data_IF_465050225450
#
_entry.id   IF_465050225450
#
_cell.length_a   1.000
_cell.length_b   1.000
_cell.length_c   1.000
_cell.angle_alpha   90.00
_cell.angle_beta   90.00
_cell.angle_gamma   90.00
#
_symmetry.space_group_name_H-M   'P 1'
#
loop_
_entity.id
_entity.type
_entity.pdbx_description
1 polymer ?
#
# COMPACT_ATOMS: atom_id res chain seq x y z
N UNK A 1 -44.82 -1.15 18.93
CA UNK A 1 -44.00 -0.07 19.26
C UNK A 1 -43.00 -0.83 18.82
N UNK A 2 -42.28 -0.26 17.62
CA UNK A 2 -41.05 -0.35 17.08
C UNK A 2 -39.52 0.31 18.07
N UNK A 3 -38.80 -0.55 18.76
CA UNK A 3 -37.65 0.20 19.56
C UNK A 3 -37.11 1.04 18.51
N UNK A 4 -36.62 2.01 18.54
CA UNK A 4 -35.43 2.58 18.37
C UNK A 4 -34.26 2.12 19.23
N UNK A 5 -33.24 0.86 18.35
CA UNK A 5 -32.49 0.75 18.83
C UNK A 5 -31.29 2.21 18.18
N UNK A 6 -30.84 2.34 20.18
CA UNK A 6 -29.97 3.57 19.82
C UNK A 6 -28.75 2.68 18.99
N UNK A 7 -28.61 3.31 18.12
CA UNK A 7 -27.13 2.99 17.12
C UNK A 7 -26.22 3.34 18.30
N UNK A 8 -25.57 2.26 18.63
CA UNK A 8 -24.48 2.66 19.58
C UNK A 8 -23.23 3.67 19.41
N UNK A 9 -23.37 4.73 20.11
CA UNK A 9 -22.13 5.95 19.91
C UNK A 9 -20.73 5.32 19.85
N UNK A 10 -20.28 5.74 18.58
CA UNK A 10 -18.96 5.50 18.13
C UNK A 10 -18.34 6.30 18.98
N UNK A 11 -17.49 6.34 20.39
CA UNK A 11 -16.72 7.07 21.16
C UNK A 11 -15.13 6.84 20.70
N UNK A 12 -14.86 5.98 20.48
CA UNK A 12 -13.09 6.10 20.03
C UNK A 12 -13.22 4.94 19.10
N UNK A 13 -11.71 4.91 18.81
CA UNK A 13 -11.15 3.91 17.56
C UNK A 13 -9.78 3.91 17.87
N UNK A 14 -9.37 2.33 17.83
CA UNK A 14 -8.19 2.10 17.86
C UNK A 14 -7.19 1.78 16.70
N UNK A 15 -6.03 1.82 16.61
CA UNK A 15 -5.45 0.88 15.32
C UNK A 15 -4.18 0.70 15.75
N UNK A 16 -4.12 -0.23 15.81
CA UNK A 16 -3.13 -1.63 15.73
C UNK A 16 -1.86 -1.49 14.68
N UNK A 17 -0.78 -1.24 14.52
CA UNK A 17 0.02 -1.61 13.58
C UNK A 17 1.65 -2.07 14.21
N UNK A 18 2.00 -2.93 13.09
CA UNK A 18 3.41 -4.05 13.62
C UNK A 18 4.66 -2.31 13.66
N UNK A 19 4.78 -1.87 13.41
CA UNK A 19 6.03 -1.24 13.69
C UNK A 19 5.63 0.41 13.80
N UNK A 20 6.77 1.32 13.98
CA UNK A 20 6.01 2.52 14.15
C UNK A 20 5.56 3.48 13.07
N UNK A 21 5.19 4.61 13.56
CA UNK A 21 4.36 5.24 12.47
C UNK A 21 5.81 6.57 12.06
N UNK A 22 6.13 6.43 11.46
CA UNK A 22 7.71 6.98 11.25
C UNK A 22 8.54 6.50 10.07
N UNK A 23 7.72 5.17 9.56
CA UNK A 23 8.24 4.30 8.63
C UNK A 23 8.10 5.12 7.21
N UNK A 24 7.03 6.20 6.64
CA UNK A 24 7.25 6.77 5.38
C UNK A 24 6.60 6.59 4.68
N UNK A 25 5.75 5.31 5.16
CA UNK A 25 5.05 3.75 4.52
C UNK A 25 3.55 3.75 5.23
N UNK A 26 3.22 2.68 4.93
CA UNK A 26 2.01 1.70 5.49
C UNK A 26 1.54 2.29 7.13
N UNK A 27 2.38 1.96 8.30
CA UNK A 27 1.96 2.02 9.68
C UNK A 27 1.96 3.86 9.43
N UNK A 28 3.15 4.52 8.92
CA UNK A 28 2.57 5.97 8.87
C UNK A 28 0.97 6.60 8.24
N UNK A 29 1.06 6.29 6.99
CA UNK A 29 -0.29 6.83 6.98
C UNK A 29 -1.64 6.04 7.11
N UNK A 30 -1.19 5.07 7.84
CA UNK A 30 -2.06 4.24 8.71
C UNK A 30 -2.71 5.05 10.03
N UNK A 31 -1.50 5.70 10.46
CA UNK A 31 -2.09 5.94 12.06
C UNK A 31 -2.54 7.62 11.81
N UNK A 32 -1.54 7.99 10.95
CA UNK A 32 -2.19 10.01 10.09
C UNK A 32 -3.15 9.75 9.77
N UNK A 33 -3.87 8.75 8.81
CA UNK A 33 -5.24 8.52 8.27
C UNK A 33 -6.46 8.31 9.42
N UNK A 34 -5.75 7.64 10.16
CA UNK A 34 -7.08 7.09 11.66
C UNK A 34 -7.00 8.87 12.57
N UNK A 35 -5.83 9.26 13.12
CA UNK A 35 -6.01 10.81 13.25
C UNK A 35 -6.97 11.70 12.93
N UNK A 36 -6.86 11.65 11.36
CA UNK A 36 -7.51 12.26 10.61
C UNK A 36 -8.89 11.99 11.06
N UNK A 37 -9.15 10.99 10.45
CA UNK A 37 -10.51 10.49 10.51
C UNK A 37 -11.39 10.32 11.59
N UNK A 38 -10.49 10.38 12.91
CA UNK A 38 -10.99 10.21 14.20
C UNK A 38 -11.58 12.05 14.59
N UNK A 39 -10.71 12.41 14.16
CA UNK A 39 -11.27 14.19 13.93
C UNK A 39 -11.56 14.50 13.55
N UNK A 40 -12.09 13.85 12.57
CA UNK A 40 -13.38 14.26 11.69
C UNK A 40 -14.45 13.97 12.00
N UNK A 41 -14.51 12.56 12.45
CA UNK A 41 -15.85 12.28 13.23
C UNK A 41 -16.38 12.66 14.93
N UNK A 42 -15.20 13.74 15.03
CA UNK A 42 -15.52 13.40 16.59
C UNK A 42 -15.25 12.59 17.21
N UNK A 43 -14.63 11.97 17.31
CA UNK A 43 -14.14 10.30 18.52
C UNK A 43 -12.79 10.43 18.74
N UNK A 44 -12.32 10.00 19.58
CA UNK A 44 -11.11 9.77 19.75
C UNK A 44 -10.30 8.66 19.49
N UNK A 45 -9.27 8.24 19.61
CA UNK A 45 -8.22 7.64 19.46
C UNK A 45 -7.12 7.20 19.73
N UNK A 46 -7.09 5.79 20.20
CA UNK A 46 -5.88 5.50 20.27
C UNK A 46 -5.12 4.78 19.51
N UNK A 47 -3.82 4.85 19.30
CA UNK A 47 -2.56 4.49 18.67
C UNK A 47 -2.00 3.50 19.26
N UNK A 48 -1.44 1.84 18.93
CA UNK A 48 -0.58 0.78 19.34
C UNK A 48 0.23 0.72 18.57
N UNK A 49 1.27 0.86 18.47
CA UNK A 49 2.44 0.91 17.18
C UNK A 49 3.54 -0.08 18.09
N UNK A 50 4.20 -0.22 16.68
CA UNK A 50 5.14 -1.17 16.84
C UNK A 50 4.84 -2.68 17.89
N UNK A 51 3.99 -3.15 17.73
CA UNK A 51 3.28 -4.44 18.21
C UNK A 51 4.32 -5.63 17.31
N UNK A 52 5.11 -5.36 16.64
CA UNK A 52 5.69 -6.50 15.84
C UNK A 52 4.45 -7.34 15.20
N UNK A 53 5.08 -8.78 15.14
CA UNK A 53 4.11 -9.97 13.86
C UNK A 53 4.18 -11.05 14.94
N UNK A 54 4.04 -10.52 16.37
CA UNK A 54 3.60 -11.53 17.41
C UNK A 54 2.03 -12.19 17.68
N UNK A 55 2.03 -12.11 19.01
CA UNK A 55 0.36 -12.71 19.53
C UNK A 55 0.04 -10.99 19.84
N UNK A 56 -0.83 -10.20 19.07
CA UNK A 56 -1.36 -9.25 19.59
C UNK A 56 -2.89 -9.48 20.19
N UNK A 57 -3.02 -10.70 20.37
CA UNK A 57 -4.29 -10.74 21.02
C UNK A 57 -4.63 -10.51 22.66
N UNK A 58 -3.63 -9.98 23.36
CA UNK A 58 -3.53 -9.38 24.64
C UNK A 58 -4.07 -7.91 24.91
N UNK A 59 -3.29 -7.30 23.55
CA UNK A 59 -3.43 -5.84 23.14
C UNK A 59 -4.81 -5.46 22.65
N UNK A 60 -5.31 -6.24 21.29
CA UNK A 60 -6.93 -6.24 21.05
C UNK A 60 -7.60 -5.91 22.38
N UNK A 61 -7.84 -6.97 23.47
CA UNK A 61 -8.39 -7.70 23.98
C UNK A 61 -8.51 -6.22 25.30
N UNK A 62 -7.20 -5.71 25.69
CA UNK A 62 -7.40 -4.59 26.19
C UNK A 62 -7.68 -3.49 26.00
N UNK A 63 -7.50 -3.19 24.54
CA UNK A 63 -8.15 -1.76 23.97
C UNK A 63 -9.73 -2.12 23.69
N UNK A 64 -10.30 -3.66 23.67
CA UNK A 64 -11.85 -3.50 23.88
C UNK A 64 -12.14 -3.28 25.15
N UNK A 65 -11.73 -3.75 26.00
CA UNK A 65 -11.85 -3.49 27.60
C UNK A 65 -11.69 -2.29 27.71
N UNK A 66 -10.90 -1.20 27.21
CA UNK A 66 -10.86 0.25 27.20
C UNK A 66 -11.90 0.76 26.73
N UNK A 67 -12.85 -0.10 26.26
CA UNK A 67 -14.15 0.67 25.49
C UNK A 67 -13.92 1.10 23.89
N UNK A 68 -12.35 0.59 23.33
CA UNK A 68 -12.47 0.66 22.18
C UNK A 68 -13.86 0.46 21.22
N UNK A 69 -14.86 1.40 20.24
CA UNK A 69 -15.72 1.14 19.56
C UNK A 69 -15.55 0.46 17.81
N UNK A 70 -14.24 0.24 17.46
CA UNK A 70 -13.38 -0.29 16.50
C UNK A 70 -12.39 -0.12 17.15
N UNK A 71 -11.72 -1.65 16.27
CA UNK A 71 -10.39 -1.83 16.10
C UNK A 71 -9.79 -1.98 14.97
N UNK A 72 -8.63 -1.28 14.11
CA UNK A 72 -8.39 -1.21 12.75
C UNK A 72 -6.87 -1.87 13.23
N UNK A 73 -6.84 -3.22 12.75
CA UNK A 73 -5.89 -4.48 12.68
C UNK A 73 -4.98 -4.09 11.87
N UNK A 74 -4.00 -2.98 11.76
CA UNK A 74 -3.74 -2.45 10.36
C UNK A 74 -2.19 -3.14 10.11
N UNK A 75 -2.36 -4.48 9.69
CA UNK A 75 -1.24 -5.40 9.25
C UNK A 75 -2.00 -7.14 9.16
N UNK A 76 -1.78 -7.84 8.09
CA UNK A 76 -2.10 -8.38 7.51
C UNK A 76 -1.48 -9.64 8.39
N UNK A 77 -0.65 -10.20 9.05
CA UNK A 77 -0.29 -10.83 10.58
C UNK A 77 -1.17 -10.62 11.27
N UNK A 78 -2.34 -9.97 11.78
CA UNK A 78 -3.41 -10.16 12.45
C UNK A 78 -4.54 -10.35 12.18
N UNK A 79 -4.63 -10.49 10.46
CA UNK A 79 -6.23 -11.42 10.10
C UNK A 79 -6.60 -12.14 10.49
N UNK A 80 -5.94 -13.46 11.67
CA UNK A 80 -6.15 -14.57 12.62
C UNK A 80 -6.90 -13.65 13.85
N UNK A 81 -6.07 -12.94 14.62
CA UNK A 81 -6.19 -12.94 15.92
C UNK A 81 -7.27 -11.64 15.98
N UNK A 82 -7.52 -10.56 15.33
CA UNK A 82 -8.45 -9.35 15.21
C UNK A 82 -9.60 -10.19 15.42
N UNK A 83 -10.49 -11.25 14.42
CA UNK A 83 -11.42 -11.91 14.38
C UNK A 83 -11.68 -12.69 15.65
N UNK A 84 -10.90 -13.68 16.33
CA UNK A 84 -11.06 -13.90 17.41
C UNK A 84 -11.48 -12.92 18.17
N UNK A 85 -10.73 -12.38 18.39
CA UNK A 85 -11.01 -10.72 19.89
C UNK A 85 -12.48 -10.28 19.03
N UNK A 86 -12.84 -9.95 18.18
CA UNK A 86 -14.22 -9.69 17.87
C UNK A 86 -15.18 -10.70 18.29
N UNK A 87 -14.85 -11.59 17.92
CA UNK A 87 -16.00 -12.83 18.24
C UNK A 87 -16.25 -12.96 19.77
N UNK A 88 -14.56 -12.63 20.66
CA UNK A 88 -14.37 -12.57 21.82
C UNK A 88 -15.64 -11.66 22.69
N UNK A 89 -15.22 -10.22 22.21
CA UNK A 89 -15.39 -9.13 22.69
C UNK A 89 -16.78 -8.14 22.23
N UNK A 90 -17.21 -8.91 21.37
CA UNK A 90 -18.54 -8.36 20.26
C UNK A 90 -17.85 -6.47 19.79
N UNK A 91 -16.39 -6.32 20.06
CA UNK A 91 -16.31 -5.11 19.37
C UNK A 91 -15.74 -5.48 17.87
N UNK A 92 -16.06 -4.56 17.01
CA UNK A 92 -16.07 -4.50 15.45
C UNK A 92 -14.76 -4.45 15.24
N UNK A 93 -13.95 -4.89 14.48
CA UNK A 93 -12.70 -5.37 14.08
C UNK A 93 -12.34 -4.85 12.12
N UNK A 94 -11.80 -3.77 11.80
CA UNK A 94 -11.38 -3.62 10.24
C UNK A 94 -9.79 -4.84 9.84
N UNK A 95 -10.40 -5.91 8.98
CA UNK A 95 -8.70 -6.34 8.64
C UNK A 95 -8.60 -6.25 7.51
N UNK A 96 -7.07 -6.63 6.77
CA UNK A 96 -6.76 -6.07 5.40
C UNK A 96 -6.46 -7.39 4.70
N UNK A 97 -6.71 -7.49 3.47
CA UNK A 97 -5.94 -8.60 2.21
C UNK A 97 -6.82 -9.77 2.57
N UNK A 98 -8.27 -9.70 3.27
CA UNK A 98 -9.21 -10.82 3.29
C UNK A 98 -10.61 -10.17 2.85
N UNK A 99 -10.53 -10.05 1.59
CA UNK A 99 -11.72 -9.50 0.70
C UNK A 99 -13.02 -10.45 1.38
N UNK A 100 -12.79 -11.94 1.67
CA UNK A 100 -13.83 -12.78 2.10
C UNK A 100 -14.46 -13.08 3.35
N UNK A 101 -13.65 -12.37 4.49
CA UNK A 101 -13.54 -12.52 5.64
C UNK A 101 -14.54 -11.45 6.33
N UNK A 102 -15.64 -10.97 5.82
CA UNK A 102 -16.92 -10.15 6.26
C UNK A 102 -17.53 -10.61 6.81
N UNK A 103 -18.18 -10.15 7.92
CA UNK A 103 -19.15 -10.53 9.36
C UNK A 103 -19.56 -9.46 9.51
N UNK A 104 -21.28 -9.16 8.96
CA UNK A 104 -21.84 -7.66 8.86
C UNK A 104 -22.05 -7.56 10.72
N UNK A 105 -21.67 -6.32 11.14
CA UNK A 105 -21.63 -5.34 11.94
C UNK A 105 -20.54 -5.74 13.26
N UNK A 106 -19.12 -6.81 12.37
CA UNK A 106 -18.61 -7.21 13.37
C UNK A 106 -16.79 -7.39 12.80
N UNK A 107 -17.03 -8.04 11.58
CA UNK A 107 -15.95 -7.94 10.73
C UNK A 107 -15.62 -7.22 9.49
N UNK A 108 -15.45 -6.35 9.07
CA UNK A 108 -14.81 -5.55 8.11
C UNK A 108 -13.28 -5.97 7.32
N UNK A 109 -13.31 -5.76 5.84
CA UNK A 109 -12.22 -5.84 5.11
C UNK A 109 -12.08 -4.21 4.74
N UNK A 110 -10.79 -4.42 4.38
CA UNK A 110 -10.31 -2.83 3.94
C UNK A 110 -8.84 -3.40 2.74
N UNK A 111 -9.00 -4.50 1.89
CA UNK A 111 -7.99 -4.79 1.23
C UNK A 111 -7.82 -3.58 0.15
N UNK A 112 -6.82 -2.92 0.05
CA UNK A 112 -6.73 -1.64 -0.33
C UNK A 112 -5.66 -1.75 -1.49
N UNK A 113 -5.74 -1.74 -2.97
CA UNK A 113 -4.66 -1.90 -4.07
C UNK A 113 -4.31 -0.62 -4.74
N UNK A 114 -3.40 0.10 -4.40
CA UNK A 114 -3.03 1.58 -5.42
C UNK A 114 -2.84 0.57 -6.95
N UNK A 115 -3.22 0.00 -7.36
CA UNK A 115 -2.67 -0.38 -8.83
C UNK A 115 -2.78 0.04 -10.10
N UNK A 116 -3.85 1.58 -9.65
CA UNK A 116 -3.95 2.06 -10.86
C UNK A 116 -2.92 3.42 -10.38
N UNK A 117 -2.58 4.00 -9.93
CA UNK A 117 -1.70 4.40 -9.23
C UNK A 117 0.07 3.84 -9.99
N UNK A 118 -0.29 2.37 -9.76
CA UNK A 118 1.71 1.60 -10.13
C UNK A 118 1.23 1.57 -11.80
N UNK A 119 0.09 1.33 -12.50
CA UNK A 119 -0.16 1.57 -14.08
C UNK A 119 0.35 3.02 -14.42
N UNK A 120 0.34 4.10 -13.71
CA UNK A 120 0.48 5.59 -14.04
C UNK A 120 2.12 5.38 -13.98
N UNK A 121 2.65 5.22 -12.84
CA UNK A 121 3.73 4.71 -12.07
C UNK A 121 4.86 3.58 -13.43
N UNK A 122 4.25 2.94 -14.29
CA UNK A 122 4.83 1.91 -15.09
C UNK A 122 4.85 2.82 -16.04
N UNK A 123 4.36 3.48 -16.66
CA UNK A 123 4.18 4.26 -17.91
C UNK A 123 5.11 5.76 -17.61
N UNK A 124 5.01 6.18 -16.79
CA UNK A 124 6.13 6.94 -16.35
C UNK A 124 7.72 6.47 -15.91
N UNK A 125 7.61 5.51 -15.33
CA UNK A 125 9.38 4.54 -15.94
C UNK A 125 9.39 4.25 -17.03
N UNK A 126 8.69 3.62 -17.96
CA UNK A 126 9.02 3.43 -19.20
C UNK A 126 9.85 4.45 -19.79
N UNK A 127 8.79 6.04 -19.68
CA UNK A 127 9.81 7.01 -20.40
C UNK A 127 10.95 7.02 -20.04
N UNK A 128 10.94 7.11 -18.49
CA UNK A 128 12.11 7.69 -17.92
C UNK A 128 13.02 7.13 -18.16
N UNK A 129 13.06 5.59 -18.39
CA UNK A 129 14.17 4.68 -18.29
C UNK A 129 15.27 4.80 -19.92
N UNK A 130 16.76 4.88 -19.28
CA UNK A 130 17.52 4.98 -20.30
C UNK A 130 17.95 3.46 -21.22
N UNK A 131 17.84 2.79 -19.64
CA UNK A 131 18.13 1.33 -20.40
C UNK A 131 17.15 0.81 -21.22
N UNK A 132 15.92 0.70 -20.85
CA UNK A 132 15.20 -0.22 -21.26
C UNK A 132 15.16 -0.95 -20.66
N UNK A 133 15.54 -1.43 -19.87
CA UNK A 133 15.26 -1.88 -18.35
C UNK A 133 14.46 -1.29 -16.64
N UNK A 134 13.47 -2.06 -15.96
CA UNK A 134 13.26 -1.35 -14.75
C UNK A 134 12.97 -2.68 -14.25
N UNK A 135 13.47 -2.52 -12.62
CA UNK A 135 12.88 -3.50 -11.80
C UNK A 135 11.54 -3.65 -11.07
N UNK A 136 10.95 -4.73 -10.43
CA UNK A 136 9.96 -4.79 -9.48
C UNK A 136 10.95 -5.48 -8.25
N UNK A 137 11.13 -4.95 -7.06
CA UNK A 137 11.64 -5.99 -6.36
C UNK A 137 10.44 -5.52 -4.53
N UNK A 138 9.94 -6.54 -4.69
CA UNK A 138 8.69 -6.69 -3.74
C UNK A 138 9.32 -7.23 -2.32
N UNK A 139 8.89 -7.10 -1.31
CA UNK A 139 8.79 -8.03 -0.04
C UNK A 139 8.18 -9.14 0.46
N UNK A 140 7.34 -9.12 -0.42
CA UNK A 140 6.62 -11.07 -0.48
C UNK A 140 5.62 -10.80 -1.58
N UNK A 141 4.18 -11.64 -1.45
CA UNK A 141 3.67 -11.58 -2.70
C UNK A 141 2.26 -11.51 -2.14
N UNK A 142 1.57 -11.18 -1.15
CA UNK A 142 0.11 -10.56 -1.19
C UNK A 142 -0.38 -10.04 -1.96
N UNK A 143 -2.20 -10.42 -2.06
CA UNK A 143 -2.62 -9.84 -3.34
C UNK A 143 -2.54 -8.65 -3.30
N UNK A 144 -2.13 -7.33 -2.32
CA UNK A 144 -2.15 -5.82 -2.69
C UNK A 144 -0.71 -5.49 -3.60
N UNK A 145 0.46 -6.56 -3.16
CA UNK A 145 1.38 -6.51 -4.02
C UNK A 145 1.69 -6.72 -5.49
N UNK A 146 0.89 -7.94 -5.69
CA UNK A 146 0.30 -8.49 -6.79
C UNK A 146 0.16 -7.28 -7.79
N UNK A 147 -1.10 -7.13 -7.52
CA UNK A 147 -1.86 -6.19 -8.18
C UNK A 147 -1.25 -4.85 -8.60
N UNK A 148 -0.71 -4.31 -7.44
CA UNK A 148 0.49 -3.37 -8.42
C UNK A 148 1.92 -3.72 -9.01
N UNK A 149 2.20 -4.55 -8.57
CA UNK A 149 3.05 -5.08 -9.51
C UNK A 149 2.93 -5.68 -10.71
N UNK A 150 1.83 -6.36 -11.32
CA UNK A 150 1.12 -6.38 -12.52
C UNK A 150 0.81 -5.09 -13.07
N UNK A 151 0.18 -4.19 -12.57
CA UNK A 151 -0.02 -3.31 -13.08
C UNK A 151 0.94 -2.35 -13.28
N UNK A 152 1.79 -2.26 -12.48
CA UNK A 152 3.34 -1.29 -12.86
C UNK A 152 4.14 -2.03 -14.05
N UNK A 153 3.44 -3.59 -14.21
CA UNK A 153 4.37 -4.19 -15.53
C UNK A 153 3.46 -3.64 -16.66
N UNK A 154 2.21 -3.75 -16.77
CA UNK A 154 1.22 -3.29 -17.95
C UNK A 154 1.06 -2.00 -18.47
N UNK A 155 1.16 -0.85 -17.57
CA UNK A 155 1.68 0.59 -17.77
C UNK A 155 2.96 0.18 -18.27
N UNK A 156 4.21 -0.43 -18.01
CA UNK A 156 5.10 -0.62 -19.01
C UNK A 156 5.30 -0.58 -20.43
N UNK A 157 4.60 -2.14 -20.05
CA UNK A 157 4.35 -2.37 -21.71
C UNK A 157 3.26 -1.78 -22.50
N UNK A 158 2.41 -1.09 -22.11
CA UNK A 158 1.71 0.27 -22.97
C UNK A 158 2.55 1.53 -22.67
N UNK A 159 3.23 1.76 -22.78
CA UNK A 159 4.08 2.79 -22.94
C UNK A 159 5.21 2.41 -23.83
N UNK A 160 6.14 1.31 -23.82
CA UNK A 160 7.30 1.40 -24.21
C UNK A 160 7.23 -0.49 -24.35
N UNK A 161 6.65 -1.48 -25.80
CA UNK A 161 6.79 -2.70 -25.57
C UNK A 161 8.59 -3.07 -25.49
N UNK A 162 9.56 -2.40 -25.60
CA UNK A 162 10.86 -2.70 -25.77
C UNK A 162 11.32 -2.88 -24.01
N UNK A 163 11.06 -2.19 -23.51
CA UNK A 163 11.48 -1.93 -21.74
C UNK A 163 11.54 -3.24 -21.49
N UNK A 164 12.36 -4.13 -20.73
CA UNK A 164 12.48 -4.72 -19.91
C UNK A 164 11.69 -5.09 -18.37
N UNK A 165 10.67 -5.20 -17.83
CA UNK A 165 10.73 -6.20 -16.70
C UNK A 165 11.04 -7.27 -15.68
N UNK A 166 12.62 -6.78 -15.12
CA UNK A 166 12.79 -7.41 -13.91
C UNK A 166 11.83 -7.92 -12.58
N UNK A 167 11.20 -9.21 -12.14
CA UNK A 167 10.64 -9.03 -10.83
C UNK A 167 11.48 -9.66 -9.98
N UNK A 168 11.41 -9.02 -8.99
CA UNK A 168 12.34 -9.87 -7.87
C UNK A 168 11.73 -9.90 -6.48
N UNK A 169 11.72 -11.28 -5.53
CA UNK A 169 11.32 -11.24 -4.53
C UNK A 169 12.32 -11.38 -3.15
N UNK A 170 12.04 -10.73 -2.57
CA UNK A 170 13.06 -11.01 -1.19
C UNK A 170 12.59 -12.10 -0.68
N UNK A 171 11.54 -12.10 -0.33
CA UNK A 171 11.32 -13.31 0.84
C UNK A 171 9.74 -13.59 1.19
N UNK A 172 9.21 -14.77 1.46
CA UNK A 172 7.80 -14.55 1.91
C UNK A 172 7.24 -13.27 2.73
N UNK A 173 8.09 -13.24 3.73
CA UNK A 173 7.32 -11.86 4.44
C UNK A 173 8.27 -10.99 4.95
N UNK A 174 8.99 -10.60 3.97
CA UNK A 174 10.02 -9.92 4.13
C UNK A 174 10.07 -8.68 4.47
N UNK A 175 9.12 -7.84 5.23
CA UNK A 175 8.48 -6.16 5.41
C UNK A 175 9.39 -5.52 5.67
N UNK A 176 9.91 -5.94 6.71
CA UNK A 176 11.12 -4.98 7.37
C UNK A 176 12.35 -5.43 6.99
N UNK A 177 13.06 -6.10 6.20
CA UNK A 177 13.88 -6.55 6.24
C UNK A 177 14.86 -5.58 5.18
N UNK A 178 15.77 -4.88 5.56
CA UNK A 178 16.21 -3.84 4.57
C UNK A 178 17.55 -4.32 4.12
N UNK A 179 18.15 -5.25 4.70
CA UNK A 179 19.35 -6.25 4.32
C UNK A 179 19.42 -6.92 3.55
N UNK A 180 17.93 -7.54 3.34
CA UNK A 180 17.62 -8.29 1.81
C UNK A 180 17.10 -7.33 0.41
N UNK A 181 16.13 -6.40 1.19
CA UNK A 181 15.81 -5.04 0.02
C UNK A 181 17.13 -4.69 -0.55
N UNK A 182 18.17 -4.46 0.00
CA UNK A 182 19.39 -3.63 -0.37
C UNK A 182 20.18 -4.69 -1.42
N UNK A 183 20.16 -6.11 -1.00
CA UNK A 183 21.02 -6.75 -1.81
C UNK A 183 20.01 -7.59 -3.11
N UNK A 184 19.23 -7.62 -2.72
CA UNK A 184 18.20 -7.82 -3.88
C UNK A 184 18.04 -7.04 -4.96
N UNK A 185 17.80 -5.74 -4.47
CA UNK A 185 17.73 -4.30 -5.82
C UNK A 185 18.79 -4.52 -6.31
N UNK A 186 20.29 -4.18 -5.63
CA UNK A 186 21.89 -4.86 -6.14
C UNK A 186 21.99 -5.70 -7.28
N UNK A 187 21.28 -6.70 -6.95
CA UNK A 187 21.30 -7.57 -8.23
C UNK A 187 20.02 -7.34 -9.26
N UNK A 188 19.17 -6.43 -9.45
CA UNK A 188 18.52 -6.21 -9.81
C UNK A 188 18.79 -5.21 -10.60
N UNK A 189 19.17 -4.14 -10.59
CA UNK A 189 20.53 -3.54 -10.99
C UNK A 189 21.72 -3.86 -11.82
N UNK A 190 22.59 -4.69 -11.13
CA UNK A 190 23.00 -5.48 -11.86
C UNK A 190 23.15 -6.17 -13.25
N UNK A 191 21.87 -6.61 -13.01
CA UNK A 191 20.45 -7.20 -14.47
C UNK A 191 20.69 -5.66 -15.16
N UNK A 192 20.49 -4.41 -15.24
CA UNK A 192 20.58 -3.44 -15.98
C UNK A 192 19.32 -2.65 -15.95
N UNK A 193 18.91 -2.91 -14.29
CA UNK A 193 17.91 -2.04 -14.72
C UNK A 193 18.14 -0.72 -14.21
N UNK A 194 17.58 0.53 -14.49
CA UNK A 194 18.02 1.92 -14.24
C UNK A 194 16.58 2.74 -13.37
N UNK A 195 15.74 2.05 -13.37
CA UNK A 195 14.57 2.06 -12.38
C UNK A 195 14.18 0.94 -11.41
N UNK A 196 13.84 1.26 -10.36
CA UNK A 196 13.42 0.21 -9.90
C UNK A 196 12.42 1.03 -9.01
N UNK A 197 10.80 -0.39 -8.95
CA UNK A 197 9.84 0.19 -8.91
C UNK A 197 9.94 -0.73 -7.27
N UNK A 198 9.57 -0.45 -5.69
CA UNK A 198 9.82 -0.89 -4.75
C UNK A 198 8.53 -0.97 -3.80
N UNK A 199 8.45 -2.67 -3.54
CA UNK A 199 7.03 -2.44 -2.35
C UNK A 199 7.53 -3.45 -1.40
N UNK A 200 7.73 -2.90 -0.02
CA UNK A 200 8.15 -3.55 0.93
C UNK A 200 8.51 -2.33 2.05
N UNK A 201 7.38 -1.55 2.59
CA UNK A 201 7.63 -0.72 4.01
C UNK A 201 9.11 -0.93 4.39
N UNK A 202 9.38 -1.34 5.50
CA UNK A 202 10.84 -1.57 5.97
C UNK A 202 11.73 -2.37 5.12
N UNK A 203 11.75 -2.88 4.05
CA UNK A 203 12.96 -3.16 3.08
C UNK A 203 12.69 -2.38 2.39
N UNK A 204 11.72 -1.63 1.77
CA UNK A 204 12.17 0.11 1.03
C UNK A 204 13.24 0.68 1.26
N UNK A 205 13.31 0.99 2.62
CA UNK A 205 14.93 1.55 2.93
C UNK A 205 16.20 1.25 2.61
N UNK A 206 16.00 -0.35 2.23
CA UNK A 206 17.14 -1.24 1.32
C UNK A 206 17.30 -1.16 0.19
N UNK A 207 16.26 -1.05 -0.30
CA UNK A 207 16.01 -0.82 -1.69
C UNK A 207 16.46 0.56 -2.10
N UNK A 208 16.30 1.60 -1.77
CA UNK A 208 16.54 3.00 -1.79
C UNK A 208 18.10 3.52 -1.31
N UNK A 209 18.87 2.53 -0.18
CA UNK A 209 20.38 2.66 0.03
C UNK A 209 20.92 2.01 -1.56
N UNK A 210 20.32 0.83 -1.77
CA UNK A 210 21.39 0.04 -3.42
C UNK A 210 20.85 0.96 -4.29
N UNK A 211 19.64 1.99 -4.75
CA UNK A 211 19.54 2.62 -5.38
C UNK A 211 20.62 3.64 -5.29
N UNK A 212 20.89 4.62 -4.25
CA UNK A 212 21.72 5.50 -4.03
C UNK A 212 22.98 5.03 -3.89
N UNK A 213 23.39 4.16 -3.67
CA UNK A 213 24.94 3.29 -3.85
C UNK A 213 25.29 2.66 -4.94
N UNK A 214 24.03 2.41 -5.63
CA UNK A 214 24.86 1.20 -7.12
C UNK A 214 24.34 2.34 -7.94
N UNK A 215 25.04 2.15 -9.41
CA UNK A 215 24.82 2.84 -10.57
C UNK A 215 24.57 2.17 -11.64
N UNK A 216 23.60 2.57 -12.27
CA UNK A 216 23.07 2.00 -13.22
C UNK A 216 24.23 1.53 -14.39
N UNK A 217 23.92 0.50 -15.73
CA UNK A 217 25.42 -0.32 -16.39
C UNK A 217 26.01 0.32 -17.24
N UNK A 218 25.08 1.86 -17.83
CA UNK A 218 25.56 3.21 -17.85
C UNK A 218 26.04 4.36 -17.23
N UNK A 219 26.41 3.75 -16.07
CA UNK A 219 27.31 4.98 -15.02
C UNK A 219 26.37 6.23 -14.18
N UNK A 220 25.19 5.70 -15.17
CA UNK A 220 23.79 7.06 -14.89
C UNK A 220 23.54 6.86 -13.20
N UNK A 221 22.64 7.66 -12.72
CA UNK A 221 21.81 7.02 -11.67
C UNK A 221 20.87 6.13 -11.66
N UNK A 222 20.59 5.24 -10.60
CA UNK A 222 19.48 4.46 -10.54
C UNK A 222 18.47 5.32 -10.14
N UNK A 223 16.99 4.85 -10.16
CA UNK A 223 15.85 5.83 -9.44
C UNK A 223 14.96 5.27 -8.91
N UNK A 224 14.40 5.32 -7.95
CA UNK A 224 13.58 4.87 -6.98
C UNK A 224 12.07 5.10 -7.42
N UNK A 225 10.75 4.23 -6.94
CA UNK A 225 9.78 4.78 -7.37
C UNK A 225 9.05 3.64 -5.95
N UNK A 226 8.38 4.67 -5.13
CA UNK A 226 8.09 4.16 -3.87
C UNK A 226 6.49 3.74 -3.47
N UNK A 227 6.25 3.44 -2.90
CA UNK A 227 4.52 3.09 -2.61
C UNK A 227 3.99 3.54 -1.07
N UNK A 228 2.70 3.74 -1.15
CA UNK A 228 2.08 4.00 0.39
C UNK A 228 2.12 5.82 0.33
N UNK A 229 3.51 5.89 1.02
CA UNK A 229 4.01 7.24 1.48
C UNK A 229 4.93 7.73 0.47
N UNK A 230 5.44 9.26 1.16
CA UNK A 230 6.36 9.81 0.82
C UNK A 230 7.48 10.23 1.62
N UNK A 231 8.88 9.95 0.45
CA UNK A 231 10.06 9.73 1.12
C UNK A 231 10.72 11.01 0.53
N UNK A 232 10.28 11.59 0.09
CA UNK A 232 11.04 13.28 -0.81
C UNK A 232 11.83 13.69 0.77
N UNK A 233 11.31 14.04 2.13
CA UNK A 233 11.92 14.42 3.17
C UNK A 233 13.53 13.86 3.52
N UNK A 234 14.01 12.95 3.15
CA UNK A 234 14.99 12.32 3.22
C UNK A 234 15.61 11.55 2.00
N UNK A 235 15.13 12.24 0.81
CA UNK A 235 15.29 11.92 -0.38
C UNK A 235 16.87 12.56 -0.87
N UNK A 236 17.86 11.60 -0.90
CA UNK A 236 19.16 12.47 -2.09
C UNK A 236 19.26 12.07 -2.97
N UNK A 237 18.09 12.61 -4.35
CA UNK A 237 17.78 12.96 -5.04
C UNK A 237 17.98 11.42 -6.09
N UNK A 238 16.88 10.52 -5.58
CA UNK A 238 16.99 9.32 -6.25
C UNK A 238 15.90 8.62 -6.34
N UNK A 239 14.46 9.59 -5.60
CA UNK A 239 13.65 8.89 -5.11
C UNK A 239 13.01 9.83 -6.55
N UNK A 240 12.17 9.04 -8.06
CA UNK A 240 11.87 9.35 -9.35
C UNK A 240 10.14 9.81 -8.54
N UNK A 241 9.72 8.91 -7.75
CA UNK A 241 7.97 9.03 -7.49
C UNK A 241 7.93 8.31 -6.31
N UNK A 242 6.57 8.16 -5.71
CA UNK A 242 5.95 7.46 -5.07
C UNK A 242 4.40 7.04 -5.57
N UNK A 243 3.89 6.11 -5.72
CA UNK A 243 2.81 5.73 -5.50
C UNK A 243 1.69 5.72 -4.00
N UNK A 244 1.52 7.08 -3.35
CA UNK A 244 0.61 7.56 -2.62
C UNK A 244 -0.34 7.07 -2.51
N UNK A 245 -0.62 6.74 -0.91
CA UNK A 245 -2.00 6.56 -0.61
C UNK A 245 -2.51 7.14 0.40
N UNK A 246 -3.97 7.97 0.53
CA UNK A 246 -4.51 8.31 1.65
C UNK A 246 -5.85 7.39 1.62
N UNK A 247 -5.54 6.94 3.22
CA UNK A 247 -6.38 5.83 3.84
C UNK A 247 -7.55 6.60 4.41
N UNK A 248 -7.58 7.99 4.83
CA UNK A 248 -8.39 8.48 5.35
C UNK A 248 -10.00 8.31 5.03
N UNK A 249 -10.30 8.39 4.04
CA UNK A 249 -11.75 8.11 3.57
C UNK A 249 -12.12 6.42 3.59
N UNK A 250 -11.20 5.90 3.76
CA UNK A 250 -11.34 4.59 4.11
C UNK A 250 -11.79 4.35 5.65
N UNK A 251 -10.83 4.85 6.74
CA UNK A 251 -11.25 4.82 7.77
C UNK A 251 -13.22 5.96 8.54
N UNK A 252 -12.58 6.82 7.70
CA UNK A 252 -13.70 7.82 8.07
C UNK A 252 -15.75 6.80 7.32
N UNK A 253 -15.38 6.30 6.38
CA UNK A 253 -16.34 5.64 5.46
C UNK A 253 -16.91 4.49 6.70
N UNK A 254 -15.58 3.93 7.65
CA UNK A 254 -15.96 2.88 8.54
C UNK A 254 -16.39 3.44 9.73
N UNK A 255 -15.89 4.54 9.98
CA UNK A 255 -16.56 5.25 11.45
C UNK A 255 -18.20 5.46 11.07
N UNK A 256 -18.46 6.16 9.55
CA UNK A 256 -19.83 6.76 9.15
C UNK A 256 -20.80 5.01 9.13
N UNK A 257 -20.19 3.65 8.86
CA UNK A 257 -20.81 2.25 9.04
C UNK A 257 -20.83 1.71 10.08
N UNK A 258 -20.18 2.04 11.09
CA UNK A 258 -20.26 2.01 12.28
C UNK A 258 -21.59 2.63 13.20
N UNK A 259 -21.73 3.97 12.36
CA UNK A 259 -22.67 5.01 12.99
C UNK A 259 -24.27 4.31 12.49
N UNK A 260 -24.25 4.20 11.05
CA UNK A 260 -25.30 3.91 10.28
C UNK A 260 -25.68 2.39 10.60
N UNK A 261 -25.08 1.53 11.64
CA UNK A 261 -25.15 -0.06 11.59
C UNK A 261 -25.13 -1.01 10.36
N UNK A 262 -24.08 -0.14 9.58
CA UNK A 262 -24.04 -1.31 7.99
C UNK A 262 -22.51 -1.29 7.58
N UNK A 263 -21.93 -1.62 8.79
CA UNK A 263 -20.24 -1.73 9.23
C UNK A 263 -20.30 -3.48 8.69
N UNK A 264 -19.04 -3.70 7.99
CA UNK A 264 -18.66 -5.64 7.68
C UNK A 264 -19.82 -5.92 6.42
N UNK A 265 -20.26 -5.10 5.74
CA UNK A 265 -21.63 -5.16 4.42
C UNK A 265 -20.99 -5.01 3.44
N UNK A 266 -19.68 -4.39 3.53
CA UNK A 266 -19.21 -4.21 2.04
C UNK A 266 -17.48 -4.18 2.57
N UNK A 267 -16.67 -4.15 1.73
CA UNK A 267 -15.21 -3.73 1.60
C UNK A 267 -14.87 -2.42 0.43
N UNK A 268 -13.92 -1.91 1.52
CA UNK A 268 -13.46 -0.20 1.41
C UNK A 268 -12.47 -0.33 0.12
N UNK A 269 -12.17 0.27 -0.94
CA UNK A 269 -11.57 0.49 -1.73
C UNK A 269 -10.41 1.99 -1.32
N UNK A 270 -9.28 2.00 -2.33
CA UNK A 270 -8.87 3.18 -2.79
C UNK A 270 -8.57 3.32 -4.72
N UNK A 271 -8.73 4.17 -5.19
CA UNK A 271 -8.05 5.01 -6.58
C UNK A 271 -7.91 5.96 -6.77
N UNK A 272 -7.77 6.17 -8.16
CA UNK A 272 -7.39 7.64 -8.79
C UNK A 272 -9.04 8.47 -8.36
N UNK A 273 -10.02 7.94 -8.50
CA UNK A 273 -10.99 9.03 -9.08
C UNK A 273 -11.41 9.59 -7.76
N UNK A 274 -11.22 9.55 -6.59
CA UNK A 274 -10.96 9.96 -4.80
C UNK A 274 -9.91 10.84 -4.50
N UNK A 275 -9.11 10.40 -5.31
CA UNK A 275 -7.19 10.97 -4.98
C UNK A 275 -6.89 10.47 -3.48
N UNK A 276 -7.33 8.92 -2.85
CA UNK A 276 -6.83 8.10 -1.90
C UNK A 276 -5.76 7.66 -3.38
N UNK A 277 -5.55 7.51 -4.10
CA UNK A 277 -4.20 7.13 -4.96
C UNK A 277 -3.94 8.04 -5.56
N UNK A 278 -2.51 8.94 -5.69
CA UNK A 278 -1.75 9.03 -6.36
C UNK A 278 -0.30 8.96 -6.61
N UNK A 279 -0.11 9.39 -8.10
CA UNK A 279 1.34 9.62 -8.24
C UNK A 279 2.27 11.07 -7.51
N UNK A 280 3.09 11.11 -6.94
CA UNK A 280 4.08 11.91 -6.40
C UNK A 280 5.23 12.60 -7.51
N UNK A 281 4.45 13.59 -7.44
CA UNK A 281 5.44 14.66 -9.05
C UNK A 281 6.82 14.81 -7.88
N UNK A 282 8.16 15.09 -8.77
CA UNK A 282 9.17 15.29 -8.13
C UNK A 282 9.51 16.07 -8.99
N UNK A 283 11.01 16.92 -8.91
CA UNK A 283 11.72 17.43 -9.63
C UNK A 283 12.55 16.23 -10.75
N UNK A 284 12.21 15.42 -10.83
CA UNK A 284 13.25 14.31 -11.52
C UNK A 284 12.17 14.06 -12.24
N UNK A 285 10.87 14.31 -12.52
CA UNK A 285 10.44 14.08 -13.45
C UNK A 285 9.65 15.66 -14.46
N UNK A 286 10.58 15.65 -16.20
CA UNK A 286 10.05 16.76 -16.43
C UNK A 286 8.48 17.28 -16.51
N UNK A 287 8.26 18.48 -16.78
CA UNK A 287 6.79 18.69 -16.74
C UNK A 287 6.03 18.54 -18.05
N UNK A 288 6.59 18.06 -19.29
CA UNK A 288 5.64 17.15 -19.94
C UNK A 288 5.52 16.18 -19.84
N UNK A 289 6.48 15.19 -19.33
CA UNK A 289 5.94 14.23 -19.01
C UNK A 289 5.64 13.89 -17.83
N UNK A 290 5.13 14.87 -17.14
CA UNK A 290 4.20 14.88 -15.74
C UNK A 290 2.19 15.23 -16.73
N UNK A 291 2.58 16.08 -17.40
CA UNK A 291 1.64 16.40 -18.16
C UNK A 291 0.66 15.31 -18.95
N UNK A 292 1.64 14.37 -19.38
CA UNK A 292 1.42 13.19 -20.05
C UNK A 292 0.77 12.07 -18.95
N UNK A 293 1.17 11.97 -18.05
CA UNK A 293 0.88 11.37 -16.76
C UNK A 293 -0.34 11.76 -16.37
N UNK A 294 -0.90 12.95 -16.00
CA UNK A 294 -1.79 13.85 -15.82
C UNK A 294 -3.70 13.33 -16.46
N UNK A 295 -2.89 13.38 -18.13
CA UNK A 295 -3.89 13.36 -19.07
C UNK A 295 -4.15 11.69 -19.03
N UNK A 296 -3.03 10.75 -19.18
CA UNK A 296 -3.56 9.03 -18.47
C UNK A 296 -4.37 8.94 -17.46
N UNK A 297 -4.12 9.95 -16.56
CA UNK A 297 -5.01 9.52 -14.99
C UNK A 297 -6.13 9.70 -15.12
N UNK A 298 -6.37 10.93 -16.25
CA UNK A 298 -7.90 11.26 -16.11
C UNK A 298 -8.53 10.60 -17.03
N UNK A 299 -7.93 9.86 -18.16
CA UNK A 299 -8.41 8.51 -18.84
C UNK A 299 -8.87 7.64 -18.13
N UNK A 300 -8.11 7.19 -17.02
CA UNK A 300 -8.50 6.17 -15.99
C UNK A 300 -9.27 6.37 -15.36
N UNK A 301 -9.61 7.41 -14.55
CA UNK A 301 -10.48 8.01 -14.10
C UNK A 301 -12.04 8.33 -14.48
N UNK A 302 -12.20 8.72 -16.14
CA UNK A 302 -13.50 8.73 -16.94
C UNK A 302 -13.24 7.20 -17.74
N UNK A 303 -12.62 6.21 -17.63
CA UNK A 303 -13.11 4.71 -17.99
C UNK A 303 -12.73 4.81 -19.31
N UNK A 304 -12.22 5.77 -19.83
CA UNK A 304 -11.22 6.00 -21.07
C UNK A 304 -10.40 4.42 -21.30
N UNK A 305 -9.45 4.44 -20.17
CA UNK A 305 -8.25 3.94 -20.01
C UNK A 305 -8.96 2.70 -19.01
N UNK A 306 -8.96 1.20 -18.85
CA UNK A 306 -8.90 0.46 -17.84
C UNK A 306 -7.76 -0.53 -17.43
N UNK A 307 -8.39 -0.46 -16.20
CA UNK A 307 -6.32 -1.25 -15.47
C UNK A 307 -7.22 -2.31 -14.56
N UNK A 308 -6.80 -3.52 -15.33
CA UNK A 308 -7.32 -4.70 -14.26
C UNK A 308 -6.06 -5.29 -13.27
N UNK A 309 -6.94 -5.19 -12.47
CA UNK A 309 -6.05 -6.16 -11.20
C UNK A 309 -5.95 -7.67 -11.42
N UNK A 310 -4.17 -8.00 -11.55
CA UNK A 310 -4.31 -9.61 -11.17
C UNK A 310 -3.61 -9.99 -9.98
N UNK A 311 -4.16 -10.60 -8.57
CA UNK A 311 -3.58 -10.78 -7.35
C UNK A 311 -2.91 -12.05 -7.51
N UNK A 312 -3.40 -13.01 -8.32
CA UNK A 312 -2.33 -14.37 -8.19
C UNK A 312 -0.98 -14.15 -8.93
N UNK A 313 0.10 -14.82 -8.13
CA UNK A 313 1.33 -14.32 -8.10
C UNK A 313 1.65 -14.91 -9.30
N UNK A 314 1.19 -16.25 -9.71
CA UNK A 314 1.99 -16.85 -10.83
C UNK A 314 1.39 -15.93 -11.96
N UNK A 315 0.27 -15.57 -12.10
CA UNK A 315 -0.08 -14.75 -12.84
C UNK A 315 0.96 -13.39 -13.21
N UNK A 316 1.22 -12.52 -12.46
CA UNK A 316 1.95 -11.46 -12.32
C UNK A 316 3.03 -11.84 -12.73
N UNK A 317 3.70 -13.19 -12.14
CA UNK A 317 4.95 -13.47 -13.13
C UNK A 317 5.10 -14.20 -14.36
N UNK A 318 3.63 -13.85 -14.85
CA UNK A 318 3.94 -14.63 -16.30
C UNK A 318 3.85 -13.40 -16.70
N UNK A 319 3.40 -12.09 -16.34
CA UNK A 319 3.81 -10.82 -17.04
C UNK A 319 5.34 -10.30 -17.15
N UNK A 320 5.79 -10.67 -16.77
CA UNK A 320 7.63 -10.30 -16.61
C UNK A 320 8.11 -10.81 -17.10
N UNK A 321 9.64 -9.80 -17.65
CA UNK A 321 10.72 -10.55 -18.87
C UNK A 321 11.23 -11.47 -18.45
N UNK A 322 11.58 -11.01 -16.72
CA UNK A 322 12.47 -12.15 -15.78
C UNK A 322 12.05 -12.09 -14.94
N UNK A 323 12.03 -13.06 -14.21
CA UNK A 323 11.78 -13.10 -12.32
C UNK A 323 13.19 -14.11 -12.11
N UNK A 324 13.49 -13.04 -11.11
CA UNK A 324 14.66 -13.25 -9.99
C UNK A 324 14.65 -13.93 -9.39
N UNK A 325 15.80 -15.36 -9.27
CA UNK A 325 15.65 -16.13 -7.76
C UNK A 325 15.99 -15.39 -6.58
#
# INVERSE_FOLDING_TARGET
MLGNALAAEVKSIAILTPEEGTDYGWNQQGIDAAKAAAKAAGVEIVTAQGLGYGDVRPTLRELAADGASLLIAHASGYNTAAPEIAKETKVPVAIVDTPTGLEAGLVADYTLSGHEGAYLAGRLAAKMSRSKSVGIVVSGEPPSWNSQSAAFAQGVKAENPDVKVTYAVIGPAAYSDAAGGKRVTESVIASGADIIFGQGNGSSFGMLQAVETTKAGDGGKVYFIDVIGDKTPIDKGFLLSSVVWNIEPVYAAMIADLKADTFGTKSYSIGLKDDSVKLLKTAAIPDNVWAEIQTLREDIVSGKTRVDPVYDAAAVRALMTSVAQ
#
